data_IF_367977027499
#
_entry.id   IF_367977027499
#
_cell.length_a   1.000
_cell.length_b   1.000
_cell.length_c   1.000
_cell.angle_alpha   90.00
_cell.angle_beta   90.00
_cell.angle_gamma   90.00
#
_symmetry.space_group_name_H-M   'P 1'
#
loop_
_entity.id
_entity.type
_entity.pdbx_description
1 polymer ?
#
# COMPACT_ATOMS: atom_id res chain seq x y z
N UNK A 1 0.89 19.27 15.31
CA UNK A 1 1.19 17.76 14.53
C UNK A 1 1.01 18.23 13.73
N UNK A 2 2.12 17.93 12.79
CA UNK A 2 2.01 18.26 10.89
C UNK A 2 1.76 16.73 10.05
N UNK A 3 -0.08 16.91 9.38
CA UNK A 3 -0.44 15.93 8.80
C UNK A 3 0.01 15.44 7.79
N UNK A 4 0.35 14.06 7.98
CA UNK A 4 1.05 13.74 6.39
C UNK A 4 0.19 14.03 5.60
N UNK A 5 0.83 14.31 3.99
CA UNK A 5 0.48 14.58 2.90
C UNK A 5 -0.03 13.48 2.06
N UNK A 6 0.42 12.68 2.40
CA UNK A 6 -0.70 11.16 1.77
C UNK A 6 -0.76 9.77 3.30
N UNK A 7 -2.29 10.24 3.41
CA UNK A 7 -3.25 9.13 4.41
C UNK A 7 -4.00 8.37 3.47
N UNK A 8 -4.06 7.32 4.32
CA UNK A 8 -5.24 5.72 3.93
C UNK A 8 -4.56 5.38 5.14
N UNK A 9 -6.02 4.69 4.97
CA UNK A 9 -6.34 3.76 6.54
C UNK A 9 -5.21 2.50 6.44
N UNK A 10 -5.38 1.67 7.47
CA UNK A 10 -4.77 -0.16 7.30
C UNK A 10 -5.39 -0.64 6.39
N UNK A 11 -4.73 -1.75 6.11
CA UNK A 11 -5.16 -2.69 5.00
C UNK A 11 -6.11 -3.57 6.13
N UNK A 12 -7.67 -3.71 5.89
CA UNK A 12 -8.36 -4.67 6.57
C UNK A 12 -8.11 -6.07 6.42
N UNK A 13 -8.99 -7.26 7.29
CA UNK A 13 -8.80 -8.48 7.07
C UNK A 13 -8.16 -8.88 5.65
N UNK A 14 -7.20 -9.58 5.00
CA UNK A 14 -7.50 -10.48 4.25
C UNK A 14 -8.47 -11.67 3.71
N UNK A 15 -9.46 -11.12 3.13
CA UNK A 15 -10.48 -12.08 2.43
C UNK A 15 -9.85 -13.48 2.26
N UNK A 16 -8.82 -14.05 3.09
CA UNK A 16 -8.45 -15.45 2.12
C UNK A 16 -9.95 -16.60 2.24
N UNK A 17 -10.18 -16.96 1.08
CA UNK A 17 -11.46 -17.85 0.88
C UNK A 17 -11.01 -19.46 1.48
N UNK A 18 -9.94 -19.46 1.54
CA UNK A 18 -9.55 -21.00 1.72
C UNK A 18 -9.63 -21.86 0.78
N UNK A 19 -8.89 -22.80 0.54
CA UNK A 19 -8.44 -23.44 -0.53
C UNK A 19 -7.36 -24.61 -0.46
N UNK A 20 -7.34 -26.14 -0.70
CA UNK A 20 -5.87 -26.83 -1.00
C UNK A 20 -5.09 -26.09 -2.04
N UNK A 21 -5.32 -25.41 -2.64
CA UNK A 21 -4.50 -24.81 -3.80
C UNK A 21 -3.96 -23.53 -3.76
N UNK A 22 -4.33 -23.01 -2.58
CA UNK A 22 -3.79 -21.03 -2.85
C UNK A 22 -2.93 -21.55 -1.65
N UNK A 23 -1.87 -20.88 -1.64
CA UNK A 23 -0.65 -20.89 -0.54
C UNK A 23 -1.57 -19.11 -0.16
N UNK A 24 -1.21 -19.08 1.35
CA UNK A 24 -2.22 -17.53 2.17
C UNK A 24 -1.19 -16.59 2.01
N UNK A 25 -0.12 -16.97 1.87
CA UNK A 25 1.24 -15.83 1.82
C UNK A 25 1.23 -14.86 0.74
N UNK A 26 1.37 -15.77 -0.77
CA UNK A 26 1.22 -15.15 -2.08
C UNK A 26 -0.37 -14.36 -2.55
N UNK A 27 -1.28 -15.31 -2.20
CA UNK A 27 -2.76 -14.56 -2.25
C UNK A 27 -2.94 -13.42 -1.26
N UNK A 28 -1.99 -13.51 0.26
CA UNK A 28 -1.80 -12.03 0.58
C UNK A 28 -1.22 -10.93 -0.03
N UNK A 29 0.15 -11.02 -0.56
CA UNK A 29 0.44 -10.24 -1.30
C UNK A 29 -0.57 -9.61 -2.80
N UNK A 30 -0.73 -10.49 -3.51
CA UNK A 30 -1.29 -10.39 -4.14
C UNK A 30 -2.87 -9.72 -4.07
N UNK A 31 -3.45 -9.75 -2.97
CA UNK A 31 -4.79 -8.67 -2.31
C UNK A 31 -4.17 -7.48 -2.22
N UNK A 32 -2.95 -7.04 -1.34
CA UNK A 32 -2.48 -5.86 -1.15
C UNK A 32 -2.08 -5.32 -2.28
N UNK A 33 -1.57 -5.63 -3.34
CA UNK A 33 -1.54 -4.52 -4.81
C UNK A 33 -2.90 -4.46 -4.93
N UNK A 34 -3.86 -5.28 -4.87
CA UNK A 34 -5.14 -4.44 -5.51
C UNK A 34 -5.81 -3.70 -4.72
N UNK A 35 -5.58 -4.08 -3.21
CA UNK A 35 -6.63 -3.36 -2.41
C UNK A 35 -6.70 -2.04 -2.11
N UNK A 36 -8.26 -1.99 -2.49
CA UNK A 36 -8.55 -0.71 -2.40
C UNK A 36 -9.11 0.36 -1.25
N UNK A 37 -8.72 1.70 -1.20
CA UNK A 37 -8.53 2.13 -0.21
C UNK A 37 -9.09 3.93 -0.53
N UNK A 38 -9.73 4.38 0.35
CA UNK A 38 -9.84 6.22 0.87
C UNK A 38 -8.12 6.80 0.79
N UNK A 39 -8.05 7.26 -0.16
CA UNK A 39 -6.32 7.99 -0.05
C UNK A 39 -6.78 9.14 -0.10
N UNK A 40 -6.33 10.22 0.80
CA UNK A 40 -6.13 11.65 0.65
C UNK A 40 -4.32 12.13 0.06
N UNK A 41 -4.37 12.89 -1.02
CA UNK A 41 -2.85 13.92 -0.76
C UNK A 41 -3.16 15.21 -0.99
N UNK A 42 -2.37 15.49 0.05
CA UNK A 42 -2.22 16.97 -0.25
C UNK A 42 -3.58 17.61 -0.07
N UNK A 43 -4.69 16.89 0.58
CA UNK A 43 -6.17 17.40 0.95
C UNK A 43 -7.08 17.24 -0.46
N UNK A 44 -6.74 16.40 -0.79
CA UNK A 44 -7.86 15.88 -2.40
C UNK A 44 -7.92 14.38 -1.80
N UNK A 45 -9.20 14.20 -2.17
CA UNK A 45 -9.28 12.65 -1.76
C UNK A 45 -9.69 11.93 -3.04
N UNK A 46 -8.64 10.32 -3.24
CA UNK A 46 -9.18 10.05 -4.10
C UNK A 46 -9.71 8.46 -3.70
N UNK A 47 -11.08 8.60 -3.79
CA UNK A 47 -11.56 7.40 -3.04
C UNK A 47 -11.40 6.14 -3.70
N UNK A 48 -11.91 4.97 -2.93
CA UNK A 48 -11.66 3.40 -3.14
C UNK A 48 -10.30 3.36 -4.36
N UNK A 49 -9.31 3.90 -3.88
CA UNK A 49 -8.04 3.91 -5.10
C UNK A 49 -7.13 2.73 -4.79
N UNK A 50 -6.57 1.80 -5.65
CA UNK A 50 -5.56 0.95 -5.04
C UNK A 50 -4.51 1.22 -4.80
N UNK A 51 -3.88 1.57 -3.61
CA UNK A 51 -3.14 1.80 -2.76
C UNK A 51 -1.75 2.16 -3.50
N UNK A 52 -1.15 0.85 -3.56
CA UNK A 52 -0.31 0.48 -4.54
C UNK A 52 -0.09 1.16 -5.03
N UNK A 53 -0.70 1.16 -6.45
CA UNK A 53 -0.32 1.79 -7.95
C UNK A 53 -0.32 3.53 -7.47
N UNK A 54 -1.53 3.84 -6.76
CA UNK A 54 -1.33 5.04 -6.57
C UNK A 54 0.18 5.31 -5.52
N UNK A 55 1.06 4.79 -4.88
CA UNK A 55 2.17 5.25 -4.63
C UNK A 55 2.83 4.92 -5.26
N UNK A 56 3.14 4.16 -5.95
CA UNK A 56 4.06 4.20 -7.60
C UNK A 56 3.97 5.04 -8.12
N UNK A 57 2.72 5.57 -8.60
CA UNK A 57 2.63 6.81 -9.17
C UNK A 57 3.02 8.03 -8.62
N UNK A 58 3.16 8.40 -7.37
CA UNK A 58 3.35 9.44 -6.79
C UNK A 58 4.92 9.78 -6.50
N UNK A 59 5.56 8.10 -6.03
CA UNK A 59 7.25 8.08 -6.06
C UNK A 59 7.74 8.33 -7.50
N UNK A 60 7.00 7.59 -8.81
CA UNK A 60 7.56 7.95 -10.17
C UNK A 60 7.57 9.79 -10.77
N UNK A 61 6.42 10.31 -9.73
CA UNK A 61 6.47 11.82 -10.45
C UNK A 61 5.84 12.58 -9.10
N UNK A 62 6.29 12.83 -8.29
CA UNK A 62 5.81 13.24 -6.89
C UNK A 62 5.24 14.95 -6.83
N UNK A 63 6.16 15.77 -7.87
CA UNK A 63 5.87 17.05 -8.19
C UNK A 63 4.45 17.26 -9.10
N UNK A 64 4.09 16.28 -9.83
CA UNK A 64 2.78 16.54 -10.35
C UNK A 64 1.10 16.31 -9.48
N UNK A 65 1.83 15.76 -8.14
CA UNK A 65 1.12 15.46 -6.91
C UNK A 65 1.34 16.66 -5.98
N UNK A 66 2.09 17.52 -6.24
CA UNK A 66 2.40 18.78 -5.26
C UNK A 66 2.97 17.94 -4.14
N UNK A 67 3.41 16.89 -4.09
CA UNK A 67 4.59 16.82 -3.00
C UNK A 67 6.01 16.62 -3.19
N UNK A 68 6.72 16.48 -2.16
CA UNK A 68 7.88 16.80 -2.12
C UNK A 68 7.98 14.90 -2.12
N UNK A 69 9.65 14.68 -2.74
CA UNK A 69 10.32 13.18 -2.47
C UNK A 69 9.78 12.57 -1.44
N UNK A 70 10.22 13.53 -0.38
CA UNK A 70 10.78 12.67 0.80
C UNK A 70 9.01 12.27 1.49
N UNK A 71 7.78 13.07 1.48
CA UNK A 71 6.63 12.86 1.28
C UNK A 71 6.21 11.93 0.69
N UNK A 72 6.26 11.56 -0.27
CA UNK A 72 6.17 9.94 -1.35
C UNK A 72 6.51 9.09 -0.71
N UNK A 73 7.67 9.25 -0.28
CA UNK A 73 9.07 7.89 0.20
C UNK A 73 7.93 7.44 2.08
N UNK A 74 7.49 8.42 2.39
CA UNK A 74 6.93 8.60 3.74
C UNK A 74 5.80 7.95 3.88
N UNK A 75 5.21 7.70 2.75
CA UNK A 75 3.77 7.41 2.43
C UNK A 75 4.02 5.53 1.94
N UNK A 76 5.22 5.80 1.00
CA UNK A 76 5.81 4.41 0.69
C UNK A 76 6.10 3.29 2.16
N UNK A 77 6.79 3.99 3.13
CA UNK A 77 7.13 3.81 4.34
C UNK A 77 6.28 3.43 5.14
N UNK A 78 5.14 4.16 5.28
CA UNK A 78 3.21 3.84 5.66
C UNK A 78 3.21 2.70 5.46
N UNK A 79 2.92 2.73 3.90
CA UNK A 79 2.44 1.51 2.98
C UNK A 79 2.94 0.03 3.58
N UNK A 80 4.55 0.09 3.35
CA UNK A 80 5.15 -1.24 4.08
C UNK A 80 5.43 -1.59 5.25
N UNK A 81 4.84 -0.74 6.11
CA UNK A 81 4.64 -1.05 7.56
C UNK A 81 3.36 -1.39 7.77
N UNK A 82 2.08 -0.82 7.31
CA UNK A 82 0.67 -1.71 7.53
C UNK A 82 0.55 -2.77 7.17
N UNK A 83 0.62 -2.65 5.16
CA UNK A 83 0.65 -4.03 4.36
C UNK A 83 1.28 -5.32 4.76
N UNK A 84 2.77 -4.65 5.21
CA UNK A 84 3.65 -5.44 5.73
C UNK A 84 3.20 -6.49 7.44
N UNK A 85 2.38 -5.79 8.03
CA UNK A 85 2.22 -6.13 9.34
C UNK A 85 0.82 -7.18 8.35
N UNK A 86 -0.48 -7.19 7.73
CA UNK A 86 -1.27 -7.71 6.73
C UNK A 86 -0.86 -8.86 6.05
N UNK A 87 -0.01 -8.77 5.32
CA UNK A 87 1.30 -10.00 4.65
C UNK A 87 1.69 -11.01 5.56
N UNK A 88 2.19 -10.23 6.42
CA UNK A 88 3.06 -11.34 7.79
C UNK A 88 1.97 -12.23 8.52
N UNK A 89 0.83 -11.48 8.91
CA UNK A 89 -0.39 -12.13 10.02
C UNK A 89 -0.90 -13.34 8.83
N UNK A 90 -0.79 -13.31 7.55
CA UNK A 90 -1.28 -14.54 6.32
C UNK A 90 0.13 -15.60 6.00
N UNK A 91 1.10 -15.30 6.81
CA UNK A 91 2.22 -16.26 6.58
C UNK A 91 3.32 -15.44 5.22
N UNK A 92 3.17 -14.28 4.62
CA UNK A 92 4.15 -14.09 3.35
C UNK A 92 5.04 -13.29 4.47
N UNK A 93 6.15 -12.82 3.35
CA UNK A 93 7.09 -11.83 4.32
C UNK A 93 6.95 -10.68 3.55
N UNK A 94 7.40 -9.84 4.77
CA UNK A 94 7.23 -8.22 4.45
C UNK A 94 8.10 -7.65 2.85
N UNK A 95 9.50 -8.25 2.76
CA UNK A 95 10.11 -7.63 2.03
C UNK A 95 9.39 -8.12 0.50
N UNK A 96 8.44 -8.83 0.21
CA UNK A 96 8.02 -8.98 -1.05
C UNK A 96 7.23 -7.69 -1.47
N UNK A 97 6.53 -7.03 -0.55
CA UNK A 97 6.37 -5.93 -0.96
C UNK A 97 7.54 -4.55 -1.14
N UNK A 98 8.31 -4.93 -0.55
CA UNK A 98 9.46 -3.93 -0.95
C UNK A 98 10.31 -4.26 -2.28
N UNK A 99 10.01 -5.57 -2.63
CA UNK A 99 10.43 -5.75 -4.08
C UNK A 99 9.18 -5.25 -5.07
N UNK A 100 8.15 -5.59 -4.81
CA UNK A 100 6.83 -4.91 -5.91
C UNK A 100 7.90 -3.51 -5.86
N UNK A 101 8.40 -2.50 -5.35
CA UNK A 101 8.37 -1.03 -5.84
C UNK A 101 9.69 -1.10 -6.06
N UNK A 102 10.55 -1.67 -5.86
CA UNK A 102 11.80 -1.53 -6.52
C UNK A 102 11.70 -2.34 -7.71
N UNK A 103 10.38 -2.70 -8.64
CA UNK A 103 10.21 -3.31 -9.90
C UNK A 103 9.52 -2.43 -10.68
#
# INVERSE_FOLDING_TARGET
MNRPAVTFPAPPRIPYPGGCVLEPGPYALDDLLKWPADVTVRDVLYPSTPVFPLLRALLANPEAHGLIRAEAEAARDRFLTLAGQALAAEGGDPKWLEREFAR
#
